data_IF_206772242331
#
_entry.id   IF_206772242331
#
_cell.length_a   1.000
_cell.length_b   1.000
_cell.length_c   1.000
_cell.angle_alpha   90.00
_cell.angle_beta   90.00
_cell.angle_gamma   90.00
#
_symmetry.space_group_name_H-M   'P 1'
#
loop_
_entity.id
_entity.type
_entity.pdbx_description
1 polymer ?
#
# COMPACT_ATOMS: atom_id res chain seq x y z
N UNK A 1 -22.50 -5.70 -2.62
CA UNK A 1 -24.04 -5.38 -3.22
C UNK A 1 -24.23 -3.69 -3.30
N UNK A 2 -24.38 -3.14 -2.73
CA UNK A 2 -24.64 -2.22 -2.56
C UNK A 2 -24.30 -1.04 -3.92
N UNK A 3 -22.92 -1.54 -3.52
CA UNK A 3 -22.45 -0.28 -5.03
C UNK A 3 -22.72 -0.53 -6.55
N UNK A 4 -23.11 -2.09 -6.59
CA UNK A 4 -23.50 -2.48 -8.20
C UNK A 4 -24.46 -1.75 -8.39
N UNK A 5 -26.10 -1.60 -7.27
CA UNK A 5 -27.02 -1.54 -7.42
C UNK A 5 -27.29 0.15 -7.29
N UNK A 6 -26.02 1.27 -7.06
CA UNK A 6 -25.73 2.55 -6.73
C UNK A 6 -26.42 3.51 -8.17
N UNK A 7 -27.51 4.10 -8.25
CA UNK A 7 -27.96 4.80 -9.12
C UNK A 7 -27.25 6.01 -8.72
N UNK A 8 -26.41 6.44 -8.46
CA UNK A 8 -25.70 7.48 -8.22
C UNK A 8 -24.57 7.64 -8.10
N UNK A 9 -23.68 8.75 -7.92
CA UNK A 9 -22.44 8.70 -7.95
C UNK A 9 -22.16 8.64 -6.28
N UNK A 10 -22.75 9.42 -5.03
CA UNK A 10 -22.91 10.06 -4.27
C UNK A 10 -23.44 8.94 -3.07
N UNK A 11 -23.99 8.19 -3.63
CA UNK A 11 -24.80 6.58 -3.16
C UNK A 11 -23.36 5.77 -3.32
N UNK A 12 -22.72 5.53 -4.52
CA UNK A 12 -21.53 4.88 -4.80
C UNK A 12 -20.30 4.90 -3.74
N UNK A 13 -20.07 6.59 -3.34
CA UNK A 13 -18.87 7.05 -2.92
C UNK A 13 -19.43 6.57 -1.05
N UNK A 14 -20.87 6.32 -0.52
CA UNK A 14 -20.99 6.26 0.69
C UNK A 14 -21.08 4.60 1.06
N UNK A 15 -21.47 3.79 -0.16
CA UNK A 15 -21.09 2.10 -0.16
C UNK A 15 -20.02 1.75 -0.03
N UNK A 16 -18.86 2.97 -0.87
CA UNK A 16 -17.61 2.39 -0.78
C UNK A 16 -17.09 2.10 0.47
N UNK A 17 -17.33 3.63 1.19
CA UNK A 17 -17.07 4.03 2.63
C UNK A 17 -17.24 3.04 3.63
N UNK A 18 -18.43 2.17 3.21
CA UNK A 18 -18.93 1.32 4.14
C UNK A 18 -18.26 -0.20 3.72
N UNK A 19 -17.78 -0.71 2.82
CA UNK A 19 -17.17 -1.43 1.80
C UNK A 19 -15.84 -1.49 2.62
N UNK A 20 -15.28 0.02 2.90
CA UNK A 20 -13.75 -0.30 3.75
C UNK A 20 -13.88 -0.54 4.96
N UNK A 21 -14.84 -0.11 5.86
CA UNK A 21 -14.84 -0.42 6.91
C UNK A 21 -14.81 -2.28 7.09
N UNK A 22 -15.70 -3.08 6.35
CA UNK A 22 -15.62 -4.13 6.26
C UNK A 22 -14.54 -4.83 6.13
N UNK A 23 -13.34 -3.89 5.08
CA UNK A 23 -12.60 -4.65 4.18
C UNK A 23 -11.25 -4.42 5.72
N UNK A 24 -11.40 -3.36 6.50
CA UNK A 24 -10.04 -3.66 7.84
C UNK A 24 -9.84 -4.46 8.35
N UNK A 25 -11.23 -5.33 8.64
CA UNK A 25 -11.46 -6.32 9.41
C UNK A 25 -10.77 -7.79 8.45
N UNK A 26 -11.17 -8.10 7.28
CA UNK A 26 -10.51 -8.79 6.37
C UNK A 26 -9.05 -8.85 6.24
N UNK A 27 -7.91 -7.78 6.67
CA UNK A 27 -6.92 -7.64 6.42
C UNK A 27 -6.69 -8.13 7.41
N UNK A 28 -7.20 -8.11 9.20
CA UNK A 28 -6.65 -8.27 10.32
C UNK A 28 -6.75 -9.63 10.65
N UNK A 29 -8.59 -10.06 10.71
CA UNK A 29 -8.34 -11.10 11.27
C UNK A 29 -7.70 -12.32 10.82
N UNK A 30 -7.33 -12.69 9.56
CA UNK A 30 -6.45 -14.15 9.25
C UNK A 30 -5.33 -13.79 9.51
N UNK A 31 -4.91 -12.57 10.34
CA UNK A 31 -3.34 -12.86 10.34
C UNK A 31 -3.30 -13.41 12.47
N UNK A 32 -4.53 -12.81 12.78
CA UNK A 32 -5.20 -13.23 14.22
C UNK A 32 -4.98 -14.59 14.08
N UNK A 33 -6.14 -15.17 13.24
CA UNK A 33 -6.29 -16.64 13.12
C UNK A 33 -5.15 -17.71 12.96
N UNK A 34 -4.09 -17.22 12.15
CA UNK A 34 -3.07 -17.90 12.05
C UNK A 34 -2.25 -18.25 13.20
N UNK A 35 -1.93 -16.70 14.07
CA UNK A 35 -1.20 -16.80 15.14
C UNK A 35 -1.97 -18.06 16.35
N UNK A 36 -3.39 -17.79 16.46
CA UNK A 36 -3.87 -18.74 16.73
C UNK A 36 -4.20 -20.22 16.65
N UNK A 37 -3.94 -20.65 15.86
CA UNK A 37 -4.38 -22.17 15.81
C UNK A 37 -2.86 -22.74 15.20
N UNK A 38 -1.55 -22.19 14.45
CA UNK A 38 -0.44 -21.98 14.33
C UNK A 38 1.00 -21.64 14.86
N UNK A 39 2.28 -22.44 15.30
CA UNK A 39 2.83 -21.52 16.00
C UNK A 39 4.95 -21.94 15.22
N UNK A 40 5.85 -21.37 15.49
CA UNK A 40 6.59 -21.77 14.39
C UNK A 40 7.07 -21.17 12.64
N UNK A 41 7.29 -22.55 12.15
CA UNK A 41 7.87 -22.64 10.68
C UNK A 41 6.32 -22.55 10.20
N UNK A 42 4.80 -23.30 10.43
CA UNK A 42 3.91 -23.20 9.89
C UNK A 42 2.77 -21.71 10.09
N UNK A 43 2.94 -21.37 11.16
CA UNK A 43 2.53 -19.56 11.01
C UNK A 43 3.35 -19.13 10.34
N UNK A 44 4.43 -18.99 10.21
CA UNK A 44 5.46 -18.56 9.03
C UNK A 44 5.35 -18.46 7.69
N UNK A 45 5.30 -19.70 7.35
CA UNK A 45 4.79 -20.14 5.77
C UNK A 45 3.65 -19.97 5.65
N UNK A 46 2.14 -19.51 6.89
CA UNK A 46 0.76 -19.42 6.09
C UNK A 46 0.90 -17.55 5.88
N UNK A 47 1.86 -17.68 6.87
CA UNK A 47 1.66 -15.41 6.78
C UNK A 47 2.58 -15.44 5.97
N UNK A 48 3.40 -15.78 4.86
CA UNK A 48 4.37 -15.38 3.90
C UNK A 48 3.04 -15.56 2.82
N UNK A 49 2.12 -17.00 2.77
CA UNK A 49 1.41 -16.81 1.83
C UNK A 49 0.46 -15.67 1.55
N UNK A 50 -0.35 -15.61 2.67
CA UNK A 50 -1.36 -14.44 2.69
C UNK A 50 -0.34 -13.12 2.13
N UNK A 51 0.87 -12.70 2.92
CA UNK A 51 1.71 -11.37 1.88
C UNK A 51 2.19 -11.71 0.35
N UNK A 52 2.31 -12.58 0.02
CA UNK A 52 2.20 -13.78 -1.80
C UNK A 52 0.79 -13.23 -2.42
N UNK A 53 -0.12 -13.13 -1.67
CA UNK A 53 -1.50 -13.24 -2.37
C UNK A 53 -1.41 -11.89 -2.18
N UNK A 54 -1.28 -10.96 -1.18
CA UNK A 54 -1.56 -9.28 -1.00
C UNK A 54 -0.88 -8.44 -2.07
N UNK A 55 0.44 -9.28 -2.47
CA UNK A 55 1.72 -8.54 -2.96
C UNK A 55 1.25 -8.54 -4.63
N UNK A 56 0.49 -10.16 -5.08
CA UNK A 56 0.37 -10.23 -6.41
C UNK A 56 -0.70 -10.05 -6.75
N UNK A 57 -1.92 -9.81 -6.03
CA UNK A 57 -3.41 -9.06 -6.26
C UNK A 57 -3.70 -7.89 -7.46
N UNK A 58 -2.74 -6.91 -6.81
CA UNK A 58 -2.58 -5.83 -7.58
C UNK A 58 -1.90 -5.68 -9.04
N UNK A 59 -1.49 -6.92 -9.46
CA UNK A 59 -0.82 -7.37 -10.79
C UNK A 59 -2.16 -7.91 -11.65
N UNK A 60 -2.87 -8.55 -10.89
CA UNK A 60 -4.07 -9.64 -11.71
C UNK A 60 -5.07 -8.71 -11.73
N UNK A 61 -5.35 -7.43 -10.98
CA UNK A 61 -6.62 -7.13 -10.39
C UNK A 61 -7.33 -6.44 -11.63
N UNK A 62 -6.55 -5.44 -12.19
CA UNK A 62 -6.75 -4.95 -13.77
C UNK A 62 -6.93 -5.88 -14.98
N UNK A 63 -6.00 -6.97 -15.29
CA UNK A 63 -6.32 -7.76 -16.12
C UNK A 63 -7.66 -8.70 -16.12
N UNK A 64 -8.18 -8.63 -14.61
CA UNK A 64 -9.42 -9.45 -14.29
C UNK A 64 -10.69 -8.49 -14.64
N UNK A 65 -10.37 -7.44 -14.07
CA UNK A 65 -11.27 -5.96 -14.32
C UNK A 65 -11.38 -6.16 -15.24
N UNK A 66 -10.74 -5.81 -16.32
CA UNK A 66 -10.84 -5.30 -17.59
C UNK A 66 -11.88 -6.73 -18.69
N UNK A 67 -11.24 -7.98 -17.94
CA UNK A 67 -12.37 -9.26 -18.75
C UNK A 67 -13.78 -9.19 -18.42
N UNK A 68 -13.86 -8.86 -17.31
CA UNK A 68 -15.25 -8.25 -16.88
C UNK A 68 -15.83 -7.25 -17.22
N UNK A 69 -15.12 -5.99 -17.32
CA UNK A 69 -15.80 -4.77 -17.73
C UNK A 69 -16.16 -4.59 -19.34
N UNK A 70 -15.60 -5.06 -20.09
CA UNK A 70 -15.50 -5.18 -21.49
C UNK A 70 -16.89 -6.11 -21.84
N UNK A 71 -17.07 -7.12 -21.04
CA UNK A 71 -18.27 -7.69 -22.20
C UNK A 71 -19.71 -7.35 -20.98
N UNK A 72 -19.30 -6.90 -19.43
CA UNK A 72 -20.29 -6.90 -18.98
C UNK A 72 -21.03 -5.43 -18.22
N UNK A 73 -19.76 -4.16 -18.64
CA UNK A 73 -20.04 -3.46 -17.67
C UNK A 73 -19.21 -2.68 -16.51
N UNK A 74 -19.00 -1.93 -15.87
CA UNK A 74 -18.58 -1.99 -14.19
C UNK A 74 -19.40 -2.29 -13.54
N UNK A 75 -20.89 -2.61 -13.55
CA UNK A 75 -21.27 -2.95 -12.03
C UNK A 75 -20.94 -4.68 -11.93
N UNK A 76 -20.70 -5.37 -13.13
CA UNK A 76 -20.41 -5.99 -12.82
C UNK A 76 -19.13 -6.75 -12.06
N UNK A 77 -18.35 -6.00 -12.30
CA UNK A 77 -16.78 -5.86 -10.95
C UNK A 77 -17.41 -6.30 -9.94
N UNK A 78 -18.54 -5.49 -9.59
CA UNK A 78 -19.17 -5.37 -7.88
C UNK A 78 -19.85 -6.50 -7.51
N UNK A 79 -20.02 -7.05 -8.56
CA UNK A 79 -21.60 -8.13 -8.05
C UNK A 79 -20.41 -9.24 -8.13
N UNK A 80 -19.14 -9.87 -9.39
CA UNK A 80 -18.12 -10.30 -9.03
C UNK A 80 -17.48 -10.82 -7.74
N UNK A 81 -17.07 -9.46 -6.94
CA UNK A 81 -16.88 -8.92 -5.77
C UNK A 81 -17.74 -9.44 -4.80
N UNK A 82 -18.60 -9.17 -5.14
CA UNK A 82 -20.00 -9.32 -4.03
C UNK A 82 -19.95 -11.16 -3.82
N UNK A 83 -19.88 -12.24 -4.95
CA UNK A 83 -20.30 -13.63 -4.83
C UNK A 83 -18.84 -13.92 -4.05
N UNK A 84 -17.72 -13.09 -4.53
CA UNK A 84 -16.82 -13.72 -3.63
C UNK A 84 -16.71 -13.42 -2.22
N UNK A 85 -17.09 -12.59 -2.31
CA UNK A 85 -17.39 -11.93 -0.59
C UNK A 85 -18.71 -13.06 0.26
N UNK A 86 -19.40 -13.46 -0.43
CA UNK A 86 -20.84 -14.12 0.06
C UNK A 86 -19.96 -15.94 0.31
N UNK A 87 -19.13 -16.44 -0.48
CA UNK A 87 -19.06 -17.24 -1.04
C UNK A 87 -17.26 -17.54 0.35
N UNK A 88 -17.25 -16.41 0.93
CA UNK A 88 -15.34 -16.41 1.84
C UNK A 88 -16.35 -16.30 3.12
N UNK A 89 -17.53 -15.56 3.07
CA UNK A 89 -18.80 -15.58 4.30
C UNK A 89 -19.27 -16.60 4.84
N UNK A 90 -19.52 -17.37 3.18
CA UNK A 90 -19.89 -19.12 3.90
C UNK A 90 -18.80 -19.90 4.39
N UNK A 91 -17.45 -19.43 3.83
CA UNK A 91 -16.34 -20.57 4.05
C UNK A 91 -16.13 -20.06 5.68
N UNK A 92 -15.79 -18.78 6.01
CA UNK A 92 -15.65 -18.51 7.17
C UNK A 92 -16.71 -18.79 8.38
N UNK A 93 -18.34 -19.03 8.19
CA UNK A 93 -19.30 -19.41 8.89
C UNK A 93 -19.07 -20.67 9.34
N UNK A 94 -18.87 -21.44 8.13
CA UNK A 94 -19.00 -23.30 8.15
C UNK A 94 -18.20 -23.45 8.44
N UNK A 95 -16.72 -23.60 7.97
CA UNK A 95 -15.81 -24.26 8.00
C UNK A 95 -14.28 -23.89 8.94
N UNK A 96 -14.84 -22.47 9.67
CA UNK A 96 -13.87 -21.97 10.39
C UNK A 96 -14.51 -21.60 11.79
N UNK A 97 -13.69 -22.69 12.90
CA UNK A 97 -14.16 -22.97 14.26
C UNK A 97 -13.57 -21.33 15.29
N UNK A 98 -14.33 -21.47 16.18
CA UNK A 98 -14.15 -20.23 17.05
C UNK A 98 -11.96 -20.56 17.79
N UNK A 99 -11.02 -19.70 17.13
CA UNK A 99 -9.95 -20.26 17.47
C UNK A 99 -9.44 -19.86 18.88
N UNK A 100 -9.89 -18.38 19.25
CA UNK A 100 -9.43 -17.67 20.39
C UNK A 100 -10.11 -18.46 21.48
N UNK A 101 -9.27 -19.04 22.28
CA UNK A 101 -9.95 -19.59 23.73
C UNK A 101 -10.33 -18.60 24.66
N UNK A 102 -11.25 -18.96 25.12
CA UNK A 102 -11.82 -18.29 26.12
C UNK A 102 -11.16 -17.40 27.28
N UNK A 103 -10.11 -18.38 27.95
CA UNK A 103 -8.81 -18.19 28.44
C UNK A 103 -8.34 -16.30 28.08
N UNK A 104 -8.15 -16.50 26.65
CA UNK A 104 -7.19 -16.22 26.32
C UNK A 104 -7.77 -14.27 25.81
N UNK A 105 -8.69 -14.33 25.92
CA UNK A 105 -10.43 -13.11 25.45
C UNK A 105 -9.79 -11.89 26.56
N UNK A 106 -9.07 -11.07 26.03
CA UNK A 106 -8.63 -9.79 26.79
C UNK A 106 -9.66 -8.68 26.65
N UNK A 107 -10.39 -8.26 27.59
CA UNK A 107 -11.03 -7.31 27.36
C UNK A 107 -10.52 -5.75 27.25
N UNK A 108 -10.90 -5.62 26.09
CA UNK A 108 -10.47 -4.20 24.60
C UNK A 108 -11.00 -2.91 25.71
N UNK A 109 -10.18 -2.52 26.25
CA UNK A 109 -9.50 -1.49 27.17
C UNK A 109 -9.09 -0.22 26.12
N UNK A 110 -10.18 0.77 25.54
CA UNK A 110 -10.30 2.08 25.04
C UNK A 110 -9.20 2.55 25.37
N UNK A 111 -8.62 2.80 26.99
CA UNK A 111 -8.23 3.95 27.73
C UNK A 111 -6.28 3.25 27.60
N UNK A 112 -6.00 1.65 27.03
CA UNK A 112 -4.77 1.64 26.86
C UNK A 112 -4.69 1.56 25.43
N UNK A 113 -5.71 1.86 24.71
CA UNK A 113 -5.00 2.12 23.09
C UNK A 113 -4.92 3.50 23.10
N UNK A 114 -5.58 4.00 23.46
CA UNK A 114 -5.52 6.07 23.41
C UNK A 114 -4.30 6.36 23.68
N UNK A 115 -3.44 5.35 25.28
CA UNK A 115 -2.50 5.84 25.63
C UNK A 115 -1.62 5.42 24.89
N UNK A 116 -1.38 4.07 23.89
CA UNK A 116 -0.27 3.91 22.92
C UNK A 116 -0.03 4.32 22.30
N UNK A 117 -1.72 4.92 21.34
CA UNK A 117 -1.78 6.23 20.44
C UNK A 117 -0.88 7.61 20.92
N UNK A 118 -0.70 8.16 22.14
CA UNK A 118 -0.13 9.35 22.74
C UNK A 118 1.34 8.85 22.73
N UNK A 119 1.44 7.59 22.96
CA UNK A 119 2.98 7.64 22.92
C UNK A 119 3.79 7.49 21.39
N UNK A 120 3.36 7.11 20.59
CA UNK A 120 3.37 6.55 19.21
C UNK A 120 3.43 8.13 18.03
N UNK A 121 2.21 8.55 19.08
CA UNK A 121 2.03 10.31 18.30
C UNK A 121 3.63 11.50 18.62
N UNK A 122 4.03 11.20 19.71
CA UNK A 122 5.05 11.77 20.55
C UNK A 122 6.20 10.75 20.02
N UNK A 123 6.47 9.64 19.48
CA UNK A 123 7.92 9.51 19.05
C UNK A 123 8.14 9.90 17.58
N UNK A 124 8.83 10.78 17.43
CA UNK A 124 9.41 11.35 15.77
C UNK A 124 9.83 10.12 15.49
N UNK A 125 10.71 9.01 15.75
CA UNK A 125 11.26 8.11 15.28
C UNK A 125 10.24 7.38 13.99
N UNK A 126 9.36 6.71 14.87
CA UNK A 126 7.92 6.14 14.59
C UNK A 126 7.30 6.87 13.56
N UNK A 127 6.98 8.02 13.90
CA UNK A 127 6.18 8.87 12.85
C UNK A 127 6.85 9.46 11.75
N UNK A 128 8.08 9.66 11.84
CA UNK A 128 8.70 9.75 10.86
C UNK A 128 8.77 8.68 9.35
N UNK A 129 9.46 7.62 10.12
CA UNK A 129 9.47 6.14 9.29
C UNK A 129 7.91 5.85 8.74
N UNK A 130 6.62 6.03 9.69
CA UNK A 130 5.47 6.28 8.93
C UNK A 130 5.37 6.88 8.02
N UNK A 131 5.04 8.62 7.99
CA UNK A 131 5.36 8.73 6.96
C UNK A 131 5.99 8.81 5.70
N UNK A 132 7.03 8.31 5.90
CA UNK A 132 8.14 7.89 4.74
C UNK A 132 7.53 6.79 4.07
N UNK A 133 6.53 6.22 4.54
CA UNK A 133 5.93 5.01 3.76
C UNK A 133 4.64 5.28 3.50
N UNK A 134 3.93 6.55 4.37
CA UNK A 134 2.63 7.57 4.15
C UNK A 134 3.10 7.91 2.63
N UNK A 135 4.08 8.63 2.68
CA UNK A 135 4.66 9.22 1.04
C UNK A 135 4.44 8.33 0.04
N UNK A 136 4.92 7.26 0.17
CA UNK A 136 5.24 6.03 -0.95
C UNK A 136 3.58 5.78 -1.40
N UNK A 137 2.70 5.42 -0.09
CA UNK A 137 1.33 5.34 -0.43
C UNK A 137 0.76 6.32 -1.25
N UNK A 138 1.08 7.33 -0.67
CA UNK A 138 0.66 9.06 -1.43
C UNK A 138 1.18 8.63 -2.66
N UNK A 139 2.20 8.53 -2.96
CA UNK A 139 2.73 8.68 -4.84
C UNK A 139 2.32 7.15 -5.71
N UNK A 140 1.66 5.91 -4.72
CA UNK A 140 1.38 4.65 -5.28
C UNK A 140 -0.19 4.74 -5.67
N UNK A 141 -1.14 5.85 -4.90
CA UNK A 141 -2.51 6.08 -4.88
C UNK A 141 -2.59 6.99 -6.26
N UNK A 142 -1.78 7.58 -5.79
CA UNK A 142 -1.89 8.75 -6.93
C UNK A 142 -1.75 8.01 -8.83
N UNK A 143 -0.77 7.47 -8.68
CA UNK A 143 -0.32 6.03 -10.27
C UNK A 143 -2.00 5.57 -10.24
N UNK A 144 -2.28 5.12 -8.78
CA UNK A 144 -3.62 4.23 -9.43
C UNK A 144 -5.36 5.03 -9.52
N UNK A 145 -4.90 6.07 -8.82
CA UNK A 145 -6.48 6.36 -9.64
C UNK A 145 -5.85 7.70 -10.98
N UNK A 146 -4.84 7.96 -11.44
CA UNK A 146 -4.46 8.50 -12.61
C UNK A 146 -4.40 8.11 -13.81
N UNK A 147 -3.25 6.83 -13.13
CA UNK A 147 -2.81 5.87 -14.75
C UNK A 147 -4.22 5.83 -15.63
N UNK A 148 -5.04 4.96 -15.25
CA UNK A 148 -6.42 4.48 -16.43
C UNK A 148 -6.83 5.67 -17.44
N UNK A 149 -6.90 6.86 -16.97
CA UNK A 149 -7.22 8.01 -17.43
C UNK A 149 -5.89 8.51 -18.44
N UNK A 150 -4.98 8.31 -18.06
CA UNK A 150 -3.87 8.97 -18.78
C UNK A 150 -3.08 7.74 -19.54
N UNK A 151 -3.14 6.30 -19.47
CA UNK A 151 -2.80 5.51 -20.40
C UNK A 151 -3.70 5.30 -21.49
N UNK A 152 -5.39 5.50 -21.22
CA UNK A 152 -6.44 5.47 -22.25
C UNK A 152 -6.25 6.73 -23.01
N UNK A 153 -6.53 7.68 -22.09
CA UNK A 153 -6.77 8.52 -22.68
C UNK A 153 -5.70 9.43 -23.78
N UNK A 154 -4.59 9.67 -22.96
CA UNK A 154 -3.85 10.56 -23.44
C UNK A 154 -2.82 9.74 -24.12
N UNK A 155 -2.44 8.33 -23.80
CA UNK A 155 -1.33 7.39 -24.84
C UNK A 155 -2.43 6.51 -26.02
N UNK A 156 -3.78 6.81 -26.06
CA UNK A 156 -4.77 6.13 -26.45
C UNK A 156 -4.80 4.03 -26.40
N UNK A 157 -3.94 4.22 -25.11
CA UNK A 157 -4.06 2.31 -24.90
C UNK A 157 -5.76 1.69 -25.08
N UNK A 158 -5.67 0.70 -25.21
CA UNK A 158 -7.02 -0.38 -24.91
C UNK A 158 -6.59 -0.37 -23.08
N UNK A 159 -7.88 -1.37 -23.01
CA UNK A 159 -8.01 -1.65 -21.55
C UNK A 159 -6.89 -2.95 -21.25
N UNK A 160 -6.15 -3.89 -22.00
CA UNK A 160 -5.88 -4.75 -21.96
C UNK A 160 -4.31 -4.20 -22.11
N UNK A 161 -4.23 -3.65 -22.92
CA UNK A 161 -2.82 -2.87 -22.98
C UNK A 161 -2.30 -1.74 -21.83
N UNK A 162 -3.63 -0.80 -20.96
CA UNK A 162 -3.31 -0.30 -19.64
C UNK A 162 -2.82 -1.72 -18.57
N UNK A 163 -3.70 -2.90 -18.71
CA UNK A 163 -4.02 -3.83 -17.73
C UNK A 163 -1.82 -3.99 -17.44
N UNK A 164 -1.55 -4.46 -18.63
CA UNK A 164 -0.06 -5.37 -19.32
C UNK A 164 1.60 -4.02 -18.79
N UNK A 165 0.75 -2.78 -18.85
CA UNK A 165 1.72 -1.57 -18.59
C UNK A 165 1.44 -1.47 -17.41
N UNK A 166 0.67 -1.93 -16.77
CA UNK A 166 0.08 -1.75 -14.95
C UNK A 166 1.00 -2.76 -14.13
N UNK A 167 0.67 -3.34 -14.68
CA UNK A 167 1.22 -4.76 -14.21
C UNK A 167 3.03 -4.94 -14.81
N UNK A 168 3.77 -4.42 -15.58
CA UNK A 168 5.22 -4.26 -15.56
C UNK A 168 5.55 -2.89 -14.53
N UNK A 169 4.73 -2.19 -13.87
CA UNK A 169 5.06 -1.19 -12.60
C UNK A 169 5.08 -1.88 -11.99
N UNK A 170 4.12 -2.31 -11.53
CA UNK A 170 3.35 -3.69 -9.93
C UNK A 170 4.45 -4.34 -10.04
N UNK A 171 5.04 -5.32 -10.82
CA UNK A 171 6.13 -6.34 -11.16
C UNK A 171 7.43 -5.35 -10.49
N UNK A 172 8.23 -4.55 -10.74
CA UNK A 172 9.17 -3.92 -10.25
C UNK A 172 8.97 -3.70 -9.36
N UNK A 173 7.53 -2.78 -8.19
CA UNK A 173 7.55 -2.84 -7.09
C UNK A 173 7.63 -3.95 -6.09
N UNK A 174 7.01 -5.28 -6.82
CA UNK A 174 6.67 -6.28 -6.00
C UNK A 174 8.40 -7.10 -5.74
N UNK A 175 8.96 -7.26 -7.28
CA UNK A 175 10.15 -7.87 -7.32
C UNK A 175 11.13 -7.29 -6.47
N UNK A 176 11.06 -6.24 -6.09
CA UNK A 176 12.17 -5.30 -5.61
C UNK A 176 11.90 -5.36 -3.72
N UNK A 177 10.42 -5.48 -3.30
CA UNK A 177 10.16 -5.58 -2.05
C UNK A 177 10.34 -7.40 -1.22
N UNK A 178 9.98 -8.18 -2.18
CA UNK A 178 10.71 -9.34 -2.46
C UNK A 178 12.70 -9.72 -1.82
N UNK A 179 12.96 -9.02 -2.21
CA UNK A 179 14.85 -8.57 -2.29
C UNK A 179 14.79 -7.89 -0.98
N UNK A 180 13.49 -6.75 0.02
CA UNK A 180 13.75 -6.35 1.23
C UNK A 180 14.83 -6.76 1.82
N UNK A 181 14.19 -7.49 2.38
CA UNK A 181 14.25 -8.74 3.73
C UNK A 181 15.94 -9.25 3.18
N UNK A 182 16.71 -9.54 2.31
CA UNK A 182 17.97 -10.13 1.97
C UNK A 182 18.52 -8.97 1.76
N UNK A 183 18.36 -8.27 1.72
CA UNK A 183 19.26 -6.76 1.49
C UNK A 183 19.26 -5.97 2.61
N UNK A 184 18.41 -6.21 3.64
CA UNK A 184 18.03 -6.09 5.04
C UNK A 184 19.32 -6.79 5.72
N UNK A 185 19.13 -7.67 5.61
CA UNK A 185 20.36 -9.00 6.22
C UNK A 185 21.66 -8.72 5.81
N UNK A 186 21.64 -8.49 4.85
CA UNK A 186 23.34 -7.72 3.99
C UNK A 186 24.10 -6.72 4.47
N UNK A 187 23.18 -5.92 4.17
CA UNK A 187 23.42 -4.29 4.68
C UNK A 187 22.66 -3.53 5.83
N UNK A 188 22.22 -4.24 6.26
CA UNK A 188 21.42 -3.72 7.71
C UNK A 188 20.42 -2.36 7.27
N UNK A 189 19.17 -2.66 7.81
CA UNK A 189 17.93 -1.63 7.31
C UNK A 189 17.75 -0.75 7.16
N UNK A 190 18.56 0.35 8.31
CA UNK A 190 19.21 1.73 7.67
C UNK A 190 20.08 2.25 6.78
N UNK A 191 20.23 1.75 6.36
CA UNK A 191 21.20 1.35 4.82
C UNK A 191 20.10 1.43 3.61
N UNK A 192 19.69 -0.08 3.78
CA UNK A 192 18.70 -0.62 2.79
C UNK A 192 17.42 0.97 2.77
N UNK A 193 16.97 1.54 3.67
CA UNK A 193 16.10 2.85 3.48
C UNK A 193 16.67 3.64 3.36
N UNK A 194 17.99 4.52 3.58
CA UNK A 194 18.23 5.33 3.36
C UNK A 194 18.53 5.43 1.33
N UNK A 195 18.89 4.22 1.09
CA UNK A 195 19.67 3.96 -0.38
C UNK A 195 17.95 3.59 -0.90
N UNK A 196 17.33 3.31 -0.58
CA UNK A 196 15.95 3.16 -1.46
C UNK A 196 15.11 4.31 -1.41
N UNK A 197 15.04 4.99 -0.35
CA UNK A 197 14.72 6.58 -0.30
C UNK A 197 15.27 7.44 -1.19
N UNK A 198 16.55 7.47 -1.27
CA UNK A 198 17.38 8.37 -2.14
C UNK A 198 16.71 7.70 -3.10
N UNK A 199 17.23 6.29 -3.65
CA UNK A 199 16.87 6.08 -5.19
C UNK A 199 15.57 6.51 -5.95
N UNK A 200 14.72 6.15 -4.54
CA UNK A 200 13.06 7.15 -4.94
C UNK A 200 12.97 8.11 -5.42
N UNK A 201 13.35 8.79 -5.01
CA UNK A 201 13.69 10.74 -5.06
C UNK A 201 14.46 10.81 -6.02
N UNK A 202 15.38 10.08 -6.69
CA UNK A 202 16.40 10.61 -7.88
C UNK A 202 15.42 9.78 -8.71
N UNK A 203 14.77 8.95 -8.88
CA UNK A 203 14.35 8.25 -10.10
C UNK A 203 12.96 8.92 -10.65
N UNK A 204 11.86 9.71 -9.23
CA UNK A 204 11.03 10.47 -9.44
C UNK A 204 10.96 11.81 -9.88
N UNK A 205 11.89 12.52 -9.51
CA UNK A 205 12.56 13.82 -9.91
C UNK A 205 13.04 13.44 -11.56
N UNK A 206 13.83 12.73 -11.72
CA UNK A 206 14.52 12.53 -12.82
C UNK A 206 13.59 11.94 -13.62
N UNK A 207 12.43 11.33 -13.86
CA UNK A 207 11.20 11.41 -14.24
C UNK A 207 10.22 12.67 -14.78
N UNK A 208 10.25 13.22 -13.61
CA UNK A 208 9.50 14.88 -13.55
C UNK A 208 10.31 15.57 -14.38
N UNK A 209 11.53 16.16 -14.07
CA UNK A 209 12.60 16.76 -15.25
C UNK A 209 12.73 16.18 -16.47
N UNK A 210 12.68 14.98 -17.06
CA UNK A 210 12.41 14.84 -18.52
C UNK A 210 10.81 14.79 -18.83
N UNK A 211 9.81 14.34 -18.24
CA UNK A 211 8.35 15.02 -19.02
C UNK A 211 8.32 16.50 -18.83
N UNK A 212 8.92 17.05 -18.05
CA UNK A 212 8.52 18.95 -18.55
C UNK A 212 9.94 18.97 -19.59
N UNK A 213 10.93 18.27 -19.62
CA UNK A 213 11.71 18.36 -21.17
C UNK A 213 11.01 18.22 -22.50
N UNK A 214 9.60 17.70 -22.18
CA UNK A 214 8.88 17.22 -23.32
C UNK A 214 9.65 15.48 -23.98
N UNK A 215 10.05 15.00 -23.19
CA UNK A 215 10.23 13.62 -23.20
C UNK A 215 9.11 12.87 -22.39
N UNK A 216 8.04 13.16 -22.67
CA UNK A 216 6.86 12.66 -22.23
C UNK A 216 6.02 11.58 -22.73
N UNK A 217 7.21 10.37 -23.59
CA UNK A 217 6.53 9.07 -24.41
C UNK A 217 6.16 8.09 -23.78
N UNK A 218 5.10 7.01 -23.72
CA UNK A 218 4.72 6.15 -22.43
C UNK A 218 6.02 5.42 -22.57
N UNK A 219 7.01 4.82 -23.15
CA UNK A 219 8.33 4.13 -23.00
C UNK A 219 8.86 4.74 -21.87
N UNK A 220 8.79 5.91 -22.26
CA UNK A 220 9.87 6.60 -20.72
C UNK A 220 9.07 7.09 -19.54
N UNK A 221 7.50 7.05 -19.59
CA UNK A 221 7.05 7.27 -18.46
C UNK A 221 7.01 5.90 -17.29
N UNK A 222 6.86 5.20 -18.28
CA UNK A 222 6.39 3.25 -17.95
C UNK A 222 8.07 2.73 -17.32
N UNK A 223 8.84 3.35 -17.72
CA UNK A 223 10.01 2.90 -17.31
C UNK A 223 10.62 3.59 -16.35
N UNK A 224 10.56 5.34 -16.20
CA UNK A 224 10.39 5.82 -15.09
C UNK A 224 9.83 5.58 -13.97
N UNK A 225 8.65 4.92 -14.30
CA UNK A 225 7.26 4.88 -13.25
C UNK A 225 7.99 3.60 -12.59
N UNK A 226 8.61 2.25 -13.59
CA UNK A 226 8.99 1.09 -12.91
C UNK A 226 10.23 1.12 -11.63
N UNK A 227 10.97 1.94 -12.74
CA UNK A 227 12.32 2.62 -11.06
C UNK A 227 11.96 3.24 -9.73
N UNK A 228 11.03 4.28 -10.00
CA UNK A 228 10.49 5.11 -9.13
C UNK A 228 9.79 3.66 -8.32
N UNK A 229 8.73 2.53 -8.34
CA UNK A 229 8.22 1.85 -7.79
C UNK A 229 9.18 0.50 -7.44
N UNK A 230 9.96 0.56 -7.92
CA UNK A 230 11.14 -0.64 -8.26
C UNK A 230 11.72 -0.45 -6.59
N UNK A 231 12.44 1.25 -6.22
CA UNK A 231 12.43 1.52 -5.02
C UNK A 231 11.58 1.73 -3.93
N UNK A 232 10.02 2.19 -3.87
CA UNK A 232 9.27 2.55 -3.42
C UNK A 232 8.76 0.79 -2.74
N UNK A 233 9.31 -0.19 -3.82
CA UNK A 233 9.02 -1.53 -2.68
C UNK A 233 10.25 -2.05 -1.71
N UNK A 234 11.20 -0.99 -1.83
CA UNK A 234 12.26 -1.34 -0.71
C UNK A 234 11.69 -0.86 0.50
N UNK A 235 11.05 0.50 0.41
CA UNK A 235 10.77 1.89 1.01
C UNK A 235 9.74 0.91 2.20
N UNK A 236 8.77 0.56 1.46
CA UNK A 236 7.77 0.17 2.68
C UNK A 236 7.49 -0.46 3.51
N UNK A 237 8.18 -1.89 2.78
CA UNK A 237 8.50 -2.98 4.20
C UNK A 237 9.29 -2.50 5.22
N UNK A 238 10.40 -2.11 4.58
CA UNK A 238 11.44 -1.45 5.60
C UNK A 238 11.24 -0.09 6.70
N UNK A 239 10.52 0.71 5.44
CA UNK A 239 10.13 1.61 6.96
C UNK A 239 9.28 1.14 7.71
N UNK A 240 8.66 -0.04 7.60
CA UNK A 240 7.14 -0.61 8.56
C UNK A 240 7.78 -1.34 9.49
N UNK A 241 9.13 -2.25 9.29
CA UNK A 241 9.98 -2.65 10.01
C UNK A 241 10.77 -2.14 11.16
N UNK A 242 11.24 -1.23 10.40
CA UNK A 242 11.88 -0.39 11.46
C UNK A 242 10.83 0.64 12.18
N UNK A 243 9.88 0.85 11.93
CA UNK A 243 9.27 1.51 12.64
C UNK A 243 8.57 0.64 13.82
N UNK A 244 8.51 -0.22 13.78
CA UNK A 244 7.73 -1.37 15.02
C UNK A 244 8.99 -1.86 15.96
N UNK A 245 10.73 -1.90 15.38
CA UNK A 245 11.49 -2.16 16.23
C UNK A 245 11.27 -1.69 17.94
N UNK A 246 11.10 -0.63 17.95
CA UNK A 246 10.98 -0.20 19.50
C UNK A 246 10.13 -0.34 19.91
N UNK A 247 9.00 -0.70 19.07
CA UNK A 247 7.85 -0.88 19.81
C UNK A 247 7.04 -2.00 20.54
N UNK A 248 7.36 -3.09 20.69
CA UNK A 248 7.55 -4.66 20.85
C UNK A 248 5.88 -4.73 21.46
N UNK A 249 5.97 -4.54 22.40
CA UNK A 249 5.47 -4.09 23.52
C UNK A 249 3.32 -3.96 22.91
N UNK A 250 3.40 -2.98 22.15
CA UNK A 250 2.30 -2.63 21.46
C UNK A 250 2.29 -2.66 19.94
N UNK A 251 3.12 -3.38 19.42
CA UNK A 251 3.75 -3.34 18.24
C UNK A 251 2.23 -3.58 16.99
N UNK A 252 0.98 -4.72 17.90
CA UNK A 252 -0.01 -4.18 16.78
C UNK A 252 -0.88 -2.91 17.15
N UNK A 253 -0.36 -2.51 18.05
CA UNK A 253 -1.43 -1.03 17.85
C UNK A 253 -0.59 -0.43 16.96
N UNK A 254 0.86 0.14 16.98
CA UNK A 254 1.76 0.65 16.39
C UNK A 254 1.92 0.37 14.91
N UNK A 255 1.41 -0.80 14.04
CA UNK A 255 1.40 -0.95 13.16
C UNK A 255 -0.51 -0.67 12.36
N UNK A 256 -1.36 -1.03 13.53
CA UNK A 256 -2.54 -0.10 13.27
C UNK A 256 -2.44 0.99 12.61
N UNK A 257 -1.93 2.09 13.78
CA UNK A 257 -1.70 3.39 13.46
C UNK A 257 -0.95 4.05 12.57
N UNK A 258 0.03 3.36 11.93
CA UNK A 258 0.93 3.26 10.58
C UNK A 258 0.21 3.10 9.60
N UNK A 259 -0.50 2.10 9.53
CA UNK A 259 -1.38 1.44 7.87
C UNK A 259 -2.37 2.41 8.21
N UNK A 260 -2.92 2.93 9.21
CA UNK A 260 -4.12 3.90 9.03
C UNK A 260 -3.60 5.47 8.30
N UNK A 261 -2.56 5.67 8.66
CA UNK A 261 -1.72 7.00 8.73
C UNK A 261 -1.20 7.04 7.03
N UNK A 262 -0.53 6.30 7.07
CA UNK A 262 -0.72 5.66 5.25
C UNK A 262 -1.66 5.87 4.58
N UNK A 263 -2.48 4.98 4.80
CA UNK A 263 -4.10 5.09 4.01
C UNK A 263 -4.24 6.64 4.34
N UNK A 264 -4.67 7.59 4.91
CA UNK A 264 -4.85 9.29 5.05
C UNK A 264 -4.07 9.76 4.30
N UNK A 265 -2.67 9.32 4.66
CA UNK A 265 -1.84 10.40 3.33
C UNK A 265 -2.23 9.75 2.23
N UNK A 266 -2.32 8.69 1.70
CA UNK A 266 -2.97 7.97 0.45
C UNK A 266 -3.91 9.01 -0.20
N UNK A 267 -4.83 8.89 0.75
CA UNK A 267 -6.24 9.79 0.60
C UNK A 267 -6.50 11.06 -0.12
N UNK A 268 -5.56 12.08 0.85
CA UNK A 268 -4.96 13.15 0.47
C UNK A 268 -4.20 13.43 -0.53
N UNK A 269 -3.36 12.23 -1.10
CA UNK A 269 -2.79 12.20 -2.21
C UNK A 269 -3.58 12.42 -3.59
N UNK A 270 -4.35 11.48 -3.64
CA UNK A 270 -5.25 11.21 -4.97
C UNK A 270 -6.14 12.18 -4.67
N UNK A 271 -6.70 13.22 -3.16
CA UNK A 271 -8.17 13.94 -3.72
C UNK A 271 -7.01 15.36 -4.23
N UNK A 272 -5.83 15.33 -3.69
CA UNK A 272 -4.96 16.24 -4.20
C UNK A 272 -4.63 16.44 -5.89
N UNK A 273 -4.26 15.40 -6.13
CA UNK A 273 -3.71 14.67 -7.90
C UNK A 273 -4.91 15.00 -8.46
N UNK A 274 -6.11 14.49 -8.54
CA UNK A 274 -7.63 14.27 -8.86
C UNK A 274 -8.08 15.37 -8.95
N UNK A 275 -7.58 16.71 -8.31
CA UNK A 275 -8.54 17.88 -8.32
C UNK A 275 -7.74 18.73 -9.74
N UNK A 276 -6.23 18.26 -9.69
CA UNK A 276 -5.29 19.24 -10.70
C UNK A 276 -5.06 18.50 -11.86
N UNK A 277 -5.75 17.33 -12.13
CA UNK A 277 -5.22 16.29 -13.11
C UNK A 277 -6.65 16.78 -14.10
N UNK A 278 -5.23 16.82 -15.22
CA UNK A 278 -5.48 17.62 -16.78
C UNK A 278 -5.72 16.93 -17.76
N UNK A 279 -5.69 15.54 -18.01
CA UNK A 279 -5.61 14.17 -18.49
C UNK A 279 -3.96 14.36 -19.39
N UNK A 280 -2.96 15.00 -18.86
CA UNK A 280 -1.51 14.89 -19.09
C UNK A 280 -0.87 14.11 -18.10
N UNK A 281 0.18 13.67 -18.43
CA UNK A 281 1.38 12.97 -17.86
C UNK A 281 1.89 13.88 -16.39
N UNK A 282 2.42 15.28 -16.44
CA UNK A 282 2.52 16.33 -15.53
C UNK A 282 1.88 15.84 -14.10
N UNK A 283 0.80 15.98 -13.78
CA UNK A 283 0.17 16.14 -12.43
C UNK A 283 0.45 14.99 -11.75
N UNK A 284 0.52 13.85 -12.09
CA UNK A 284 0.55 12.39 -11.87
C UNK A 284 2.73 12.69 -11.33
N UNK A 285 3.23 12.88 -12.01
CA UNK A 285 4.98 13.00 -12.04
C UNK A 285 5.10 13.63 -11.46
N UNK A 286 4.82 15.01 -11.10
CA UNK A 286 4.86 15.93 -10.27
C UNK A 286 4.16 15.55 -9.10
N UNK A 287 3.43 14.53 -8.44
CA UNK A 287 2.68 14.15 -7.04
C UNK A 287 3.72 13.32 -6.63
N UNK A 288 3.88 12.64 -7.70
CA UNK A 288 5.06 11.08 -7.41
C UNK A 288 6.44 11.84 -6.91
N UNK A 289 6.86 13.02 -7.82
CA UNK A 289 8.16 13.80 -7.42
C UNK A 289 8.12 14.50 -5.80
N UNK A 290 6.96 14.83 -5.52
CA UNK A 290 6.29 15.60 -4.05
C UNK A 290 6.21 14.67 -3.27
N UNK A 291 5.86 13.57 -3.38
CA UNK A 291 6.23 12.29 -2.15
C UNK A 291 7.70 12.17 -1.87
N UNK A 292 8.05 11.67 -3.26
CA UNK A 292 9.36 11.25 -2.94
C UNK A 292 10.44 12.43 -2.26
N UNK A 293 10.66 13.92 -2.43
CA UNK A 293 11.02 14.51 -2.00
C UNK A 293 10.33 15.10 -0.54
N UNK A 294 9.40 14.72 -0.45
CA UNK A 294 8.65 14.73 0.86
C UNK A 294 9.33 13.79 1.88
N UNK A 295 9.25 12.49 1.56
CA UNK A 295 10.39 11.48 2.33
C UNK A 295 11.48 11.44 2.10
N UNK A 296 12.17 11.88 0.94
CA UNK A 296 13.65 12.09 1.97
C UNK A 296 13.85 13.00 2.83
N UNK A 297 13.27 14.45 2.85
CA UNK A 297 13.32 14.64 3.89
C UNK A 297 13.17 14.54 5.08
N UNK A 298 11.99 14.32 5.29
CA UNK A 298 11.52 12.84 6.38
C UNK A 298 13.01 11.82 6.92
N UNK A 299 13.57 11.38 5.80
CA UNK A 299 14.18 10.74 6.11
C UNK A 299 15.65 11.03 6.60
N UNK A 300 16.09 12.39 6.36
CA UNK A 300 17.11 13.42 7.07
C UNK A 300 16.98 13.26 8.49
N UNK A 301 15.72 13.83 9.06
CA UNK A 301 15.12 13.71 10.21
C UNK A 301 15.25 12.72 11.16
N UNK A 302 14.44 11.64 10.44
CA UNK A 302 13.78 10.49 11.52
C UNK A 302 15.01 9.48 11.68
N UNK A 303 16.05 9.57 10.60
CA UNK A 303 17.07 8.57 10.48
C UNK A 303 18.54 8.90 11.46
N UNK A 304 18.65 10.22 11.75
CA UNK A 304 19.11 10.74 12.61
C UNK A 304 19.18 10.17 14.15
N UNK A 305 18.72 10.06 14.01
CA UNK A 305 18.46 9.17 15.88
C UNK A 305 19.57 7.94 15.44
N UNK A 306 20.76 7.81 16.28
CA UNK A 306 21.43 6.12 15.97
C UNK A 306 20.45 5.52 17.11
N UNK A 307 19.84 4.75 16.96
CA UNK A 307 20.00 3.32 17.56
C UNK A 307 20.88 3.42 19.25
N UNK A 308 20.44 3.93 20.26
CA UNK A 308 21.29 3.62 21.51
C UNK A 308 21.73 1.71 21.80
N UNK A 309 22.19 1.62 21.18
CA UNK A 309 22.49 0.16 20.98
C UNK A 309 23.64 -0.81 20.57
N UNK A 310 24.39 0.08 19.35
CA UNK A 310 25.89 -0.42 19.34
C UNK A 310 26.78 0.07 19.43
N UNK A 311 27.10 -0.08 20.96
CA UNK A 311 27.93 0.08 21.27
C UNK A 311 28.66 -0.96 22.75
N UNK A 312 28.84 -1.89 22.30
CA UNK A 312 29.21 -3.41 23.55
C UNK A 312 29.50 -4.42 22.43
#
# INVERSE_FOLDING_TARGET
VGCAVAPTIELLIGMRFLQGIGAAAVMSIPRAVIRDCYTGNDATRLMSTIMLIIAVSPMFAPLLGSAVIVPFGWRAVFIAVALASLLGFAMTRFALPETLKPENRSPFKMGNMLRAFGVLFRDTHFMGLTLIGGMGMGSFFSFLATSSFLYMNYYGLTAFQYSLAFAVNAFGFFAASQMAANLEAKFGALKVIRMAVAGYCTAACSLFVLVMAGFDQFPVLVAGLFCTYGFLGLVLPTSMVLALEDHGPIAGTAAALGGTLQMVVGAIAIAIVSAVFNNTPVPLVFAVAICALIAVTLSIFALRKTPVGEAA
#
